data_IF_351035653124
#
_entry.id   IF_351035653124
#
_cell.length_a   1.000
_cell.length_b   1.000
_cell.length_c   1.000
_cell.angle_alpha   90.00
_cell.angle_beta   90.00
_cell.angle_gamma   90.00
#
_symmetry.space_group_name_H-M   'P 1'
#
loop_
_entity.id
_entity.type
_entity.pdbx_description
1 polymer ?
#
# COMPACT_ATOMS: atom_id res chain seq x y z
N UNK A 1 65.14 -47.32 20.74
CA UNK A 1 64.61 -46.51 21.53
C UNK A 1 63.36 -46.34 21.37
N UNK A 2 62.29 -46.54 22.01
CA UNK A 2 61.15 -46.09 21.42
C UNK A 2 60.57 -45.07 22.35
N UNK A 3 60.62 -43.66 21.10
CA UNK A 3 59.56 -42.94 21.53
C UNK A 3 57.78 -43.27 22.28
N UNK A 4 57.83 -42.30 23.43
CA UNK A 4 56.52 -43.51 24.35
C UNK A 4 55.56 -41.60 23.78
N UNK A 5 54.74 -41.99 23.10
CA UNK A 5 54.03 -41.55 22.74
C UNK A 5 52.65 -40.66 23.89
N UNK A 6 53.00 -39.30 24.41
CA UNK A 6 52.13 -38.65 25.88
C UNK A 6 51.10 -38.35 24.98
N UNK A 7 49.81 -38.65 24.67
CA UNK A 7 48.65 -38.86 23.96
C UNK A 7 47.85 -38.88 25.20
N UNK A 8 48.23 -37.82 26.53
CA UNK A 8 47.52 -37.92 27.60
C UNK A 8 46.56 -36.44 27.30
N UNK A 9 45.09 -36.74 27.61
CA UNK A 9 43.29 -35.78 27.15
C UNK A 9 43.50 -34.73 27.79
N UNK A 10 45.03 -34.78 28.87
CA UNK A 10 44.52 -33.56 29.56
C UNK A 10 45.88 -32.71 29.10
N UNK A 11 46.67 -32.72 27.81
CA UNK A 11 47.10 -31.75 27.00
C UNK A 11 46.42 -31.17 25.77
N UNK A 12 45.62 -30.99 26.27
CA UNK A 12 44.72 -30.46 24.80
C UNK A 12 45.23 -28.47 24.51
N UNK A 13 45.76 -28.65 23.64
CA UNK A 13 46.00 -27.24 23.21
C UNK A 13 44.82 -26.37 22.97
N UNK A 14 43.77 -26.98 23.41
CA UNK A 14 42.02 -25.96 22.76
C UNK A 14 41.88 -24.53 24.39
N UNK A 15 43.04 -24.94 25.54
CA UNK A 15 42.72 -24.30 26.59
C UNK A 15 44.24 -23.95 26.75
N UNK A 16 44.87 -23.25 25.31
CA UNK A 16 46.28 -22.27 26.46
C UNK A 16 45.86 -20.89 26.61
N UNK A 17 46.37 -20.82 28.06
CA UNK A 17 46.46 -19.73 29.03
C UNK A 17 47.24 -18.54 27.91
N UNK A 18 47.82 -18.56 26.99
CA UNK A 18 48.51 -17.41 26.19
C UNK A 18 47.24 -16.61 25.49
N UNK A 19 45.72 -17.45 25.27
CA UNK A 19 44.67 -16.27 24.39
C UNK A 19 44.47 -15.39 25.57
N UNK A 20 44.61 -15.77 26.88
CA UNK A 20 43.85 -15.22 28.05
C UNK A 20 44.72 -13.79 28.76
N UNK A 21 46.21 -13.25 28.36
CA UNK A 21 47.36 -12.65 29.19
C UNK A 21 46.82 -11.23 28.57
N UNK A 22 46.88 -10.22 29.60
CA UNK A 22 46.65 -8.56 29.13
C UNK A 22 47.37 -8.29 28.14
N UNK A 23 48.62 -8.79 28.08
CA UNK A 23 49.68 -8.59 26.81
C UNK A 23 49.04 -8.70 25.33
N UNK A 24 48.25 -9.89 25.46
CA UNK A 24 47.56 -10.15 23.86
C UNK A 24 46.41 -9.12 24.29
N UNK A 25 45.70 -9.31 25.15
CA UNK A 25 44.45 -7.57 24.89
C UNK A 25 44.94 -6.62 24.36
N UNK A 26 46.08 -6.29 25.16
CA UNK A 26 46.89 -4.60 24.30
C UNK A 26 47.34 -4.48 22.98
N UNK A 27 47.55 -5.94 22.58
CA UNK A 27 47.87 -6.40 20.82
C UNK A 27 47.16 -6.05 20.21
N UNK A 28 45.97 -6.79 21.03
CA UNK A 28 44.58 -7.30 20.14
C UNK A 28 43.99 -5.40 20.08
N UNK A 29 43.75 -4.49 21.44
CA UNK A 29 43.23 -3.65 21.47
C UNK A 29 42.09 -3.55 21.81
N UNK A 30 41.20 -4.92 22.30
CA UNK A 30 40.20 -5.00 22.49
C UNK A 30 39.04 -3.92 23.12
N UNK A 31 39.13 -3.31 23.85
CA UNK A 31 38.44 -2.71 24.61
C UNK A 31 38.48 -1.31 23.05
N UNK A 32 39.12 -0.93 22.74
CA UNK A 32 38.76 0.03 21.57
C UNK A 32 37.80 -0.53 20.55
N UNK A 33 38.36 -2.28 20.41
CA UNK A 33 37.05 -2.71 19.25
C UNK A 33 35.71 -2.67 19.97
N UNK A 34 35.78 -2.71 21.22
CA UNK A 34 34.01 -3.23 21.89
C UNK A 34 33.78 -1.93 21.64
N UNK A 35 34.38 -0.78 22.14
CA UNK A 35 34.26 0.86 21.83
C UNK A 35 33.56 0.86 20.58
N UNK A 36 34.35 0.94 19.88
CA UNK A 36 33.88 0.88 18.51
C UNK A 36 33.02 0.29 17.92
N UNK A 37 32.69 -0.80 18.34
CA UNK A 37 31.22 -1.98 17.90
C UNK A 37 29.99 -0.85 18.48
N UNK A 38 30.57 -0.57 20.16
CA UNK A 38 28.74 -0.04 20.26
C UNK A 38 28.78 1.43 19.62
N UNK A 39 29.52 2.11 19.61
CA UNK A 39 29.31 3.54 18.83
C UNK A 39 29.08 3.09 17.40
N UNK A 40 29.13 1.85 16.55
CA UNK A 40 28.43 1.49 15.64
C UNK A 40 27.22 1.10 15.26
N UNK A 41 27.15 0.59 16.38
CA UNK A 41 25.37 0.09 16.76
C UNK A 41 24.47 1.23 17.18
N UNK A 42 25.17 2.24 18.00
CA UNK A 42 24.52 3.21 18.18
C UNK A 42 23.62 4.25 16.77
N UNK A 43 25.37 4.39 16.28
CA UNK A 43 25.11 5.21 14.59
C UNK A 43 24.17 4.42 13.81
N UNK A 44 24.05 2.98 13.77
CA UNK A 44 23.16 2.36 13.06
C UNK A 44 21.86 2.75 13.91
N UNK A 45 21.67 2.31 15.01
CA UNK A 45 20.39 3.06 15.26
C UNK A 45 19.42 4.20 14.98
N UNK A 46 20.62 5.22 15.50
CA UNK A 46 20.01 6.71 14.79
C UNK A 46 19.74 6.54 13.24
N UNK A 47 20.66 6.04 12.54
CA UNK A 47 20.53 6.33 10.85
C UNK A 47 18.75 5.63 10.62
N UNK A 48 18.69 4.46 11.12
CA UNK A 48 17.20 3.75 11.02
C UNK A 48 16.24 4.55 11.55
N UNK A 49 16.22 5.34 12.79
CA UNK A 49 15.45 5.90 13.32
C UNK A 49 15.26 7.39 12.05
N UNK A 50 16.36 7.71 11.90
CA UNK A 50 16.20 8.88 10.97
C UNK A 50 15.32 8.39 9.21
N UNK A 51 15.71 7.79 9.44
CA UNK A 51 15.67 7.33 8.15
C UNK A 51 13.96 7.01 8.06
N UNK A 52 13.11 6.17 8.83
CA UNK A 52 11.76 6.27 9.19
C UNK A 52 11.49 7.21 9.26
N UNK A 53 11.63 8.42 10.10
CA UNK A 53 10.92 9.64 9.89
C UNK A 53 11.15 10.32 8.86
N UNK A 54 11.86 10.22 7.87
CA UNK A 54 11.87 10.45 6.55
C UNK A 54 10.88 10.05 5.45
N UNK A 55 10.44 8.32 6.40
CA UNK A 55 9.73 7.82 4.99
C UNK A 55 8.36 8.28 5.48
N UNK A 56 8.01 8.70 6.87
CA UNK A 56 6.60 8.64 7.30
C UNK A 56 5.87 10.38 7.05
N UNK A 57 7.02 11.41 7.20
CA UNK A 57 7.03 12.56 6.34
C UNK A 57 6.76 12.48 5.19
N UNK A 58 7.57 12.15 4.38
CA UNK A 58 7.06 11.31 2.68
C UNK A 58 5.66 10.93 2.75
N UNK A 59 5.22 9.82 3.23
CA UNK A 59 4.29 9.32 2.69
C UNK A 59 2.70 10.30 3.48
N UNK A 60 2.76 11.26 4.18
CA UNK A 60 1.89 12.30 5.35
C UNK A 60 2.14 13.09 3.65
N UNK A 61 2.98 13.74 3.17
CA UNK A 61 2.88 14.44 2.71
C UNK A 61 2.46 14.23 0.82
N UNK A 62 2.64 12.73 0.67
CA UNK A 62 1.95 12.31 -0.86
C UNK A 62 0.43 11.90 -0.21
N UNK A 63 -0.36 12.17 0.93
CA UNK A 63 -1.31 12.02 1.66
C UNK A 63 -1.93 13.03 0.67
N UNK A 64 -1.43 13.87 1.68
CA UNK A 64 -2.09 15.63 1.25
C UNK A 64 -1.67 16.10 -0.09
N UNK A 65 -1.49 15.96 -0.36
CA UNK A 65 -1.19 16.07 -2.28
C UNK A 65 -2.53 15.08 -2.78
N UNK A 66 -3.01 14.06 -2.22
CA UNK A 66 -3.63 13.25 -3.13
C UNK A 66 -5.13 13.28 -2.18
N UNK A 67 -5.11 14.10 -1.34
CA UNK A 67 -6.24 14.62 -0.82
C UNK A 67 -6.79 15.88 -1.41
N UNK A 68 -5.56 17.09 -1.49
CA UNK A 68 -5.66 18.03 -2.68
C UNK A 68 -6.30 17.63 -3.67
N UNK A 69 -5.68 17.05 -4.49
CA UNK A 69 -6.24 16.63 -5.76
C UNK A 69 -7.37 16.06 -6.05
N UNK A 70 -8.01 14.94 -4.53
CA UNK A 70 -9.59 14.64 -4.73
C UNK A 70 -10.67 15.85 -4.43
N UNK A 71 -10.03 16.64 -3.53
CA UNK A 71 -11.04 17.80 -3.07
C UNK A 71 -11.34 18.66 -4.40
N UNK A 72 -10.09 19.17 -5.25
CA UNK A 72 -10.09 19.71 -6.34
C UNK A 72 -10.88 19.17 -7.80
N UNK A 73 -11.34 17.93 -7.45
CA UNK A 73 -11.39 17.05 -8.54
C UNK A 73 -12.98 17.01 -7.91
N UNK A 74 -13.38 17.16 -6.90
CA UNK A 74 -15.04 16.92 -6.40
C UNK A 74 -15.73 18.41 -6.65
N UNK A 75 -15.10 19.27 -6.44
CA UNK A 75 -15.12 20.66 -6.57
C UNK A 75 -15.31 20.85 -8.14
N UNK A 76 -14.80 20.41 -9.07
CA UNK A 76 -14.65 20.26 -10.53
C UNK A 76 -16.11 19.76 -10.86
N UNK A 77 -16.20 18.62 -10.22
CA UNK A 77 -17.51 17.78 -10.67
C UNK A 77 -18.88 18.51 -9.75
N UNK A 78 -18.49 19.59 -8.96
CA UNK A 78 -19.73 20.04 -8.10
C UNK A 78 -20.04 21.38 -9.26
N UNK A 79 -19.06 21.91 -9.77
CA UNK A 79 -18.95 23.07 -10.59
C UNK A 79 -19.45 22.55 -12.14
N UNK A 80 -19.10 21.50 -12.15
CA UNK A 80 -20.29 21.02 -13.82
C UNK A 80 -21.32 20.40 -13.47
N UNK A 81 -21.79 20.01 -12.18
CA UNK A 81 -23.04 19.63 -12.13
C UNK A 81 -23.67 21.20 -11.88
N UNK A 82 -23.69 22.27 -10.93
CA UNK A 82 -24.19 23.52 -11.32
C UNK A 82 -24.21 23.90 -12.88
N UNK A 83 -23.18 23.78 -13.28
CA UNK A 83 -23.26 24.25 -14.87
C UNK A 83 -24.40 23.43 -15.79
N UNK A 84 -24.07 22.10 -15.07
CA UNK A 84 -25.22 21.65 -15.94
C UNK A 84 -26.70 22.05 -15.44
N UNK A 85 -26.81 22.50 -14.30
CA UNK A 85 -28.50 22.81 -13.94
C UNK A 85 -28.70 23.95 -14.43
N UNK A 86 -27.74 24.75 -14.38
CA UNK A 86 -27.98 26.15 -15.27
C UNK A 86 -27.67 26.29 -16.83
N UNK A 87 -27.34 24.85 -17.33
CA UNK A 87 -27.63 24.34 -18.72
C UNK A 87 -28.91 23.48 -18.40
N UNK A 88 -29.88 23.58 -17.39
CA UNK A 88 -31.30 23.07 -17.69
C UNK A 88 -32.47 23.95 -18.22
N UNK A 89 -32.05 24.50 -19.35
CA UNK A 89 -32.65 24.50 -20.40
C UNK A 89 -32.48 22.92 -20.80
N UNK A 90 -33.34 21.98 -20.39
CA UNK A 90 -33.30 20.19 -20.81
C UNK A 90 -33.04 20.87 -22.05
N UNK A 91 -32.33 20.78 -22.85
CA UNK A 91 -32.25 20.61 -24.52
C UNK A 91 -33.54 19.75 -24.79
N UNK A 92 -34.42 20.96 -25.83
CA UNK A 92 -35.79 20.52 -25.91
C UNK A 92 -35.61 19.35 -26.89
N UNK A 93 -34.82 19.08 -26.92
CA UNK A 93 -33.88 17.29 -27.92
C UNK A 93 -34.17 16.02 -27.41
N UNK A 94 -33.52 16.36 -26.39
CA UNK A 94 -33.37 15.47 -24.83
C UNK A 94 -35.00 15.09 -24.35
N UNK A 95 -35.75 16.08 -24.19
CA UNK A 95 -37.04 16.09 -23.29
C UNK A 95 -38.34 15.25 -24.70
N UNK A 96 -37.61 15.84 -25.68
CA UNK A 96 -38.47 15.01 -27.05
C UNK A 96 -37.96 13.78 -27.52
N UNK A 97 -36.92 13.27 -26.95
CA UNK A 97 -36.10 11.87 -27.21
C UNK A 97 -36.75 11.27 -26.42
N UNK A 98 -36.72 11.71 -25.02
CA UNK A 98 -37.64 10.52 -23.78
C UNK A 98 -38.91 10.93 -23.71
N UNK A 99 -39.90 11.65 -24.52
CA UNK A 99 -41.47 11.58 -24.58
C UNK A 99 -41.25 10.21 -25.86
N UNK A 100 -40.62 10.64 -27.26
CA UNK A 100 -40.55 9.57 -28.13
C UNK A 100 -40.25 8.35 -27.77
N UNK A 101 -39.22 7.70 -26.40
CA UNK A 101 -38.90 6.78 -26.23
C UNK A 101 -39.98 6.24 -25.38
N UNK A 102 -41.03 6.89 -25.05
CA UNK A 102 -41.61 6.28 -24.03
C UNK A 102 -43.15 5.94 -24.51
N UNK A 103 -43.27 6.99 -25.69
CA UNK A 103 -44.60 6.46 -26.79
C UNK A 103 -44.08 5.11 -27.76
N UNK A 104 -43.36 4.93 -27.49
CA UNK A 104 -42.42 3.67 -28.47
C UNK A 104 -42.80 2.39 -27.23
N UNK A 105 -42.69 2.19 -25.93
CA UNK A 105 -42.90 1.24 -25.05
C UNK A 105 -44.62 1.56 -24.64
N UNK A 106 -45.25 2.71 -24.79
CA UNK A 106 -46.76 2.35 -25.25
C UNK A 106 -46.96 1.61 -26.10
N UNK A 107 -46.68 2.05 -27.43
CA UNK A 107 -46.92 1.04 -28.45
C UNK A 107 -46.70 -0.15 -28.28
N UNK A 108 -45.96 -0.76 -27.79
CA UNK A 108 -45.36 -1.97 -27.68
C UNK A 108 -45.92 -2.82 -26.82
N UNK A 109 -46.52 -2.29 -25.40
CA UNK A 109 -47.24 -2.50 -24.21
C UNK A 109 -49.07 -2.94 -24.55
N UNK A 110 -49.17 -1.64 -25.54
CA UNK A 110 -50.66 -2.22 -26.35
C UNK A 110 -51.12 -2.65 -27.09
N UNK A 111 -49.63 -3.57 -28.20
CA UNK A 111 -49.38 -4.22 -28.58
C UNK A 111 -49.77 -6.11 -28.19
N UNK A 112 -48.89 -5.88 -27.34
CA UNK A 112 -48.70 -7.29 -25.95
C UNK A 112 -49.93 -7.35 -25.93
N UNK A 113 -50.99 -6.04 -25.08
CA UNK A 113 -52.26 -6.94 -24.12
C UNK A 113 -53.45 -6.92 -25.61
N UNK A 114 -53.57 -6.14 -26.22
CA UNK A 114 -53.99 -6.52 -28.18
C UNK A 114 -53.84 -7.92 -28.23
N UNK A 115 -52.86 -8.54 -28.60
CA UNK A 115 -52.58 -10.04 -28.75
C UNK A 115 -52.84 -10.51 -27.79
N UNK A 116 -52.85 -10.37 -26.69
CA UNK A 116 -53.47 -11.59 -25.01
C UNK A 116 -54.87 -11.57 -25.41
N UNK A 117 -55.36 -10.17 -25.88
CA UNK A 117 -57.31 -10.58 -25.88
C UNK A 117 -57.06 -11.16 -26.83
N UNK A 118 -56.84 -11.17 -28.44
CA UNK A 118 -57.38 -11.38 -29.29
C UNK A 118 -57.27 -13.37 -29.18
N UNK A 119 -55.78 -13.82 -28.67
CA UNK A 119 -55.35 -15.05 -28.21
C UNK A 119 -56.09 -15.86 -27.22
N UNK A 120 -56.71 -15.40 -26.54
CA UNK A 120 -57.73 -16.11 -25.25
C UNK A 120 -59.06 -16.55 -26.49
N UNK A 121 -59.16 -17.48 -26.86
CA UNK A 121 -60.83 -17.95 -26.97
C UNK A 121 -61.91 -17.49 -26.30
N UNK A 122 -62.76 -16.37 -26.62
CA UNK A 122 -63.84 -16.33 -26.16
C UNK A 122 -64.59 -17.70 -25.77
N UNK A 123 -64.68 -18.12 -24.85
CA UNK A 123 -65.46 -19.37 -24.19
C UNK A 123 -66.92 -19.00 -23.48
N UNK A 124 -67.58 -18.74 -24.46
CA UNK A 124 -68.56 -18.40 -25.13
C UNK A 124 -69.75 -19.65 -25.32
#
# INVERSE_FOLDING_TARGET
>A
QKIAYYNLPSQSFECSTISRYPLVDSIQNLTVQEALKKQFKEVAIQSGNKLFNLYLESAEDQREEYRKKHEANVMKMDASLLTLNNNEKLSSTFVQLNNERCNKISERIKCIYKFKSESIPSTS
#
